data_IF_989150261948
#
_entry.id   IF_989150261948
#
_cell.length_a   1.000
_cell.length_b   1.000
_cell.length_c   1.000
_cell.angle_alpha   90.00
_cell.angle_beta   90.00
_cell.angle_gamma   90.00
#
_symmetry.space_group_name_H-M   'P 1'
#
loop_
_entity.id
_entity.type
_entity.pdbx_description
1 polymer ?
#
# COMPACT_ATOMS: atom_id res chain seq x y z
N UNK A 1 77.19 41.53 38.29
CA UNK A 1 76.89 41.44 36.51
C UNK A 1 76.75 39.65 36.55
N UNK A 2 75.51 39.35 36.04
CA UNK A 2 75.88 37.97 35.76
C UNK A 2 76.74 37.91 34.56
N UNK A 3 77.13 36.46 34.38
CA UNK A 3 77.87 36.05 33.25
C UNK A 3 77.09 35.94 31.98
N UNK A 4 77.66 36.77 31.05
CA UNK A 4 77.38 36.05 29.40
C UNK A 4 76.32 34.26 29.73
N UNK A 5 77.38 33.19 29.72
CA UNK A 5 76.77 32.38 29.96
C UNK A 5 75.49 31.76 30.70
N UNK A 6 75.49 32.65 32.19
CA UNK A 6 74.06 32.80 32.66
C UNK A 6 73.40 33.49 31.98
N UNK A 7 73.15 34.22 31.03
CA UNK A 7 72.21 35.67 30.21
C UNK A 7 71.81 34.38 29.18
N UNK A 8 72.01 33.08 28.49
CA UNK A 8 72.33 32.98 27.57
C UNK A 8 71.34 31.15 27.94
N UNK A 9 71.83 30.84 29.26
CA UNK A 9 71.20 29.59 29.84
C UNK A 9 69.80 30.09 30.24
N UNK A 10 69.71 31.72 30.87
CA UNK A 10 68.59 32.29 31.19
C UNK A 10 67.60 32.34 29.78
N UNK A 11 67.83 32.72 28.34
CA UNK A 11 67.04 32.95 27.70
C UNK A 11 66.57 31.79 26.83
N UNK A 12 67.77 30.48 26.95
CA UNK A 12 66.81 29.27 26.67
C UNK A 12 65.73 28.54 27.34
N UNK A 13 65.86 28.57 28.51
CA UNK A 13 64.93 27.80 29.64
C UNK A 13 64.00 29.11 29.72
N UNK A 14 63.89 30.32 29.53
CA UNK A 14 62.52 31.06 28.68
C UNK A 14 61.91 30.70 27.06
N UNK A 15 63.00 30.36 26.30
CA UNK A 15 61.93 30.11 25.32
C UNK A 15 61.57 28.68 25.25
N UNK A 16 62.22 27.99 26.14
CA UNK A 16 61.42 26.45 26.43
C UNK A 16 60.07 26.50 27.19
N UNK A 17 60.20 27.60 28.17
CA UNK A 17 58.99 27.76 28.87
C UNK A 17 58.04 28.24 28.23
N UNK A 18 58.24 29.55 27.06
CA UNK A 18 57.31 29.86 26.14
C UNK A 18 56.34 28.36 24.99
N UNK A 19 57.40 28.11 24.73
CA UNK A 19 57.15 26.76 23.63
C UNK A 19 56.34 25.76 24.37
N UNK A 20 56.70 25.25 25.82
CA UNK A 20 55.60 24.42 26.89
C UNK A 20 54.10 25.15 26.61
N UNK A 21 54.33 26.49 26.69
CA UNK A 21 52.86 26.91 27.42
C UNK A 21 52.47 27.47 26.04
N UNK A 22 52.71 27.41 24.62
CA UNK A 22 52.13 27.59 23.35
C UNK A 22 52.26 26.27 23.00
N UNK A 23 52.61 25.23 23.36
CA UNK A 23 51.93 23.51 23.33
C UNK A 23 50.68 23.42 24.16
N UNK A 24 50.90 23.70 25.26
CA UNK A 24 49.54 23.42 26.12
C UNK A 24 48.48 24.23 25.79
N UNK A 25 48.46 25.56 25.48
CA UNK A 25 47.40 26.64 24.57
C UNK A 25 46.86 25.60 23.74
N UNK A 26 47.75 25.32 22.42
CA UNK A 26 47.46 24.91 21.52
C UNK A 26 46.53 23.24 22.21
N UNK A 27 47.16 23.00 22.62
CA UNK A 27 46.06 21.27 23.58
C UNK A 27 44.70 21.41 23.57
N UNK A 28 44.88 22.44 25.23
CA UNK A 28 43.97 23.33 24.93
C UNK A 28 42.58 23.78 24.09
N UNK A 29 42.81 24.24 23.21
CA UNK A 29 42.02 24.63 22.55
C UNK A 29 41.67 23.82 21.76
N UNK A 30 42.26 22.60 20.78
CA UNK A 30 42.09 21.46 20.68
C UNK A 30 41.13 20.71 21.38
N UNK A 31 41.19 20.73 22.71
CA UNK A 31 40.03 19.80 23.24
C UNK A 31 38.80 20.89 23.41
N UNK A 32 38.74 21.82 23.93
CA UNK A 32 37.91 22.28 23.77
C UNK A 32 36.62 22.86 22.18
N UNK A 33 37.52 22.42 20.84
CA UNK A 33 37.16 22.69 20.07
C UNK A 33 36.72 21.30 19.50
N UNK A 34 37.07 20.09 19.86
CA UNK A 34 36.40 18.69 19.80
C UNK A 34 35.19 18.78 20.73
N UNK A 35 35.36 18.96 22.23
CA UNK A 35 34.34 18.69 22.88
C UNK A 35 33.38 19.80 22.59
N UNK A 36 32.96 21.08 21.92
CA UNK A 36 31.98 21.73 21.20
C UNK A 36 31.52 21.28 19.76
N UNK A 37 32.72 20.83 18.89
CA UNK A 37 31.93 19.80 18.21
C UNK A 37 31.01 18.54 18.80
N UNK A 38 31.56 17.69 19.19
CA UNK A 38 30.73 16.92 20.23
C UNK A 38 29.40 17.02 20.69
N UNK A 39 29.74 18.46 21.02
CA UNK A 39 28.30 18.71 21.66
C UNK A 39 27.36 19.38 20.76
N UNK A 40 27.57 20.37 19.81
CA UNK A 40 26.88 20.45 19.01
C UNK A 40 25.83 19.00 18.24
N UNK A 41 27.07 17.59 17.97
CA UNK A 41 26.79 16.47 17.19
C UNK A 41 25.16 16.10 18.19
N UNK A 42 25.62 15.87 19.89
CA UNK A 42 24.49 15.41 20.66
C UNK A 42 23.51 16.00 20.93
N UNK A 43 23.78 17.78 20.45
CA UNK A 43 22.48 18.61 20.21
C UNK A 43 21.47 18.14 18.90
N UNK A 44 22.29 17.99 18.18
CA UNK A 44 21.71 17.56 16.61
C UNK A 44 20.79 16.13 16.64
N UNK A 45 21.74 15.39 17.26
CA UNK A 45 21.21 14.12 17.56
C UNK A 45 20.05 13.57 18.15
N UNK A 46 20.01 14.64 19.48
CA UNK A 46 19.13 14.90 20.57
C UNK A 46 17.75 15.57 19.83
N UNK A 47 18.16 16.85 19.26
CA UNK A 47 16.99 17.60 18.42
C UNK A 47 16.37 16.71 17.44
N UNK A 48 17.00 15.52 16.72
CA UNK A 48 16.73 15.04 15.98
C UNK A 48 15.77 14.16 16.21
N UNK A 49 15.99 13.32 17.12
CA UNK A 49 15.28 12.26 18.03
C UNK A 49 13.95 12.91 19.27
N UNK A 50 14.10 13.94 19.22
CA UNK A 50 12.76 14.79 19.91
C UNK A 50 11.66 14.92 18.70
N UNK A 51 12.32 15.49 17.44
CA UNK A 51 11.69 15.85 16.36
C UNK A 51 10.81 14.42 15.86
N UNK A 52 11.51 13.50 15.45
CA UNK A 52 11.34 12.06 15.22
C UNK A 52 10.00 11.67 16.02
N UNK A 53 10.72 11.84 18.06
CA UNK A 53 9.54 11.28 18.57
C UNK A 53 8.12 12.28 18.65
N UNK A 54 8.32 13.89 17.86
CA UNK A 54 7.15 14.41 18.03
C UNK A 54 6.38 14.39 16.80
N UNK A 55 7.04 13.66 15.99
CA UNK A 55 6.31 13.28 14.62
C UNK A 55 5.59 11.61 14.79
N UNK A 56 5.79 10.54 15.66
CA UNK A 56 5.46 10.08 15.93
C UNK A 56 3.95 9.81 17.22
N UNK A 57 4.35 10.97 17.74
CA UNK A 57 2.85 11.28 18.73
C UNK A 57 1.81 11.77 17.90
N UNK A 58 1.74 12.51 16.50
CA UNK A 58 1.39 13.05 15.90
C UNK A 58 0.39 11.90 15.19
N UNK A 59 0.91 10.79 15.16
CA UNK A 59 0.65 9.49 13.96
C UNK A 59 -0.14 8.29 14.75
N UNK A 60 -0.38 8.68 16.30
CA UNK A 60 -0.86 7.71 17.21
C UNK A 60 -2.79 8.27 17.10
N UNK A 61 -2.92 8.53 15.87
CA UNK A 61 -4.27 8.02 16.74
C UNK A 61 -4.78 6.76 15.90
N UNK A 62 -4.95 6.30 17.42
CA UNK A 62 -6.32 4.97 17.82
C UNK A 62 -6.10 3.86 16.37
N UNK A 63 -5.07 3.12 16.94
CA UNK A 63 -4.90 1.73 15.88
C UNK A 63 -5.04 1.41 14.78
N UNK A 64 -3.60 2.50 14.02
CA UNK A 64 -3.19 2.16 12.76
C UNK A 64 -1.80 1.30 12.82
N UNK A 65 -1.34 0.13 12.03
CA UNK A 65 -0.44 -0.32 12.04
C UNK A 65 0.98 0.52 11.12
N UNK A 66 2.17 0.69 11.55
CA UNK A 66 2.74 1.34 11.02
C UNK A 66 2.98 1.41 9.32
N UNK A 67 1.97 1.62 8.57
CA UNK A 67 1.79 1.82 7.13
C UNK A 67 1.46 2.80 6.68
N UNK A 68 2.36 3.14 5.95
CA UNK A 68 2.74 4.31 5.09
C UNK A 68 1.10 4.87 4.09
N UNK A 69 0.43 5.51 3.73
CA UNK A 69 -0.21 5.95 3.18
C UNK A 69 0.15 6.88 2.22
N UNK A 70 -0.04 6.42 0.84
CA UNK A 70 1.02 7.55 -0.42
C UNK A 70 -0.23 7.40 -1.88
N UNK A 71 -0.89 9.02 -1.74
CA UNK A 71 -1.61 9.11 -2.86
C UNK A 71 -0.99 8.85 -4.31
N UNK A 72 -0.95 8.14 -5.17
CA UNK A 72 -0.39 8.01 -6.43
C UNK A 72 -1.41 9.11 -7.43
N UNK A 73 -0.46 10.12 -8.24
CA UNK A 73 -1.69 10.84 -9.81
C UNK A 73 -1.10 10.70 -10.63
N UNK A 74 -1.59 10.28 -11.32
CA UNK A 74 -0.99 10.69 -12.73
C UNK A 74 -2.18 11.81 -13.76
N UNK A 75 -1.50 12.56 -14.20
CA UNK A 75 -1.87 13.67 -15.03
C UNK A 75 -1.76 13.40 -16.56
N UNK A 76 -2.36 13.80 -17.16
CA UNK A 76 -1.93 14.02 -18.84
C UNK A 76 -1.31 15.21 -18.91
N UNK A 77 -0.33 15.87 -19.41
CA UNK A 77 0.17 16.94 -19.82
C UNK A 77 -0.26 17.76 -20.76
N UNK A 78 -1.63 17.90 -21.49
CA UNK A 78 -1.52 18.74 -22.82
C UNK A 78 -2.54 19.31 -22.58
N UNK A 79 -2.86 19.73 -21.30
CA UNK A 79 -3.87 21.06 -20.98
C UNK A 79 -3.85 21.63 -19.63
N UNK A 80 -2.92 22.87 -20.19
CA UNK A 80 -2.14 23.92 -19.10
C UNK A 80 -3.81 24.84 -18.37
N UNK A 81 -4.92 24.60 -18.58
CA UNK A 81 -6.42 24.42 -17.87
C UNK A 81 -7.04 23.87 -17.10
N UNK A 82 -6.54 22.89 -16.92
CA UNK A 82 -7.85 21.72 -16.15
C UNK A 82 -7.40 20.79 -16.59
N UNK A 83 -5.87 20.21 -16.29
CA UNK A 83 -5.37 19.01 -15.94
C UNK A 83 -5.97 18.15 -15.06
N UNK A 84 -6.58 17.23 -14.84
CA UNK A 84 -7.25 15.74 -14.17
C UNK A 84 -6.64 15.06 -14.14
N UNK A 85 -6.41 14.49 -12.50
CA UNK A 85 -5.60 13.20 -12.83
C UNK A 85 -6.67 12.12 -13.19
N UNK A 86 -5.94 11.20 -14.10
CA UNK A 86 -6.72 10.45 -14.82
C UNK A 86 -6.11 8.82 -14.31
N UNK A 87 -5.53 9.00 -13.51
CA UNK A 87 -5.00 7.75 -12.53
C UNK A 87 -4.99 8.36 -11.13
N UNK A 88 -5.66 7.65 -10.51
CA UNK A 88 -5.88 8.13 -8.99
C UNK A 88 -5.80 6.59 -8.04
N UNK A 89 -3.98 6.69 -7.45
CA UNK A 89 -4.25 5.29 -6.72
C UNK A 89 -3.50 5.48 -5.17
N UNK A 90 -4.76 4.43 -4.37
CA UNK A 90 -3.68 5.14 -2.59
C UNK A 90 -2.69 3.55 -2.79
N UNK A 91 -1.90 3.91 -2.38
CA UNK A 91 -0.24 2.76 -2.12
C UNK A 91 -0.34 3.27 -0.26
N UNK A 92 -0.75 1.73 0.10
CA UNK A 92 -0.68 1.31 1.57
C UNK A 92 0.90 0.31 1.66
N UNK A 93 1.81 1.37 2.44
CA UNK A 93 3.14 0.26 2.71
C UNK A 93 3.42 0.05 3.74
N UNK A 94 3.45 -1.63 4.41
CA UNK A 94 3.62 -1.78 5.96
C UNK A 94 5.43 -2.12 5.66
N UNK A 95 6.26 -1.14 6.28
CA UNK A 95 7.48 -1.32 6.38
C UNK A 95 7.91 -2.44 7.47
N UNK A 96 7.02 -2.80 7.83
CA UNK A 96 7.12 -4.12 9.18
C UNK A 96 7.48 -5.44 8.10
N UNK A 97 6.03 -5.61 7.41
CA UNK A 97 6.33 -6.94 7.19
C UNK A 97 6.13 -7.07 5.65
N UNK A 98 6.93 -5.76 5.36
CA UNK A 98 6.43 -5.88 3.41
C UNK A 98 5.67 -5.63 2.48
N UNK A 99 4.22 -5.80 3.58
CA UNK A 99 3.04 -6.08 2.58
C UNK A 99 2.44 -4.68 1.74
N UNK A 100 1.99 -4.65 0.13
CA UNK A 100 1.83 -3.61 0.03
C UNK A 100 0.78 -3.62 -0.28
N UNK A 101 -0.14 -2.79 -0.13
CA UNK A 101 -1.97 -2.38 -1.19
C UNK A 101 -1.98 -1.57 -1.66
N UNK A 102 -2.44 -1.71 -2.74
CA UNK A 102 -2.68 -0.67 -3.82
C UNK A 102 -4.11 -0.81 -4.14
N UNK A 103 -5.11 0.70 -4.15
CA UNK A 103 -6.69 0.81 -4.22
C UNK A 103 -6.65 1.83 -5.09
N UNK A 104 -6.75 1.28 -6.54
CA UNK A 104 -7.37 1.80 -7.98
C UNK A 104 -8.90 2.67 -7.26
N UNK A 105 -8.88 4.03 -7.70
CA UNK A 105 -9.64 4.89 -7.48
C UNK A 105 -10.46 5.22 -8.96
N UNK A 106 -11.45 4.91 -9.57
CA UNK A 106 -12.10 5.14 -10.53
C UNK A 106 -12.07 6.97 -10.39
N UNK A 107 -11.53 7.30 -11.93
CA UNK A 107 -11.61 8.81 -12.02
C UNK A 107 -12.75 9.21 -11.67
N UNK A 108 -14.14 8.81 -12.25
CA UNK A 108 -15.30 9.44 -12.05
C UNK A 108 -16.04 9.18 -10.45
N UNK A 109 -15.02 9.02 -9.77
CA UNK A 109 -15.68 8.61 -8.40
C UNK A 109 -16.38 9.68 -7.80
N UNK A 110 -17.91 9.65 -7.68
CA UNK A 110 -18.18 10.79 -6.52
C UNK A 110 -17.83 11.17 -5.57
N UNK A 111 -17.38 11.87 -5.05
CA UNK A 111 -16.73 12.57 -3.78
C UNK A 111 -17.27 14.09 -3.43
N UNK A 112 -17.01 14.01 -2.06
CA UNK A 112 -17.52 15.17 -1.05
C UNK A 112 -15.89 15.97 -1.00
N UNK A 113 -15.79 17.41 -1.73
CA UNK A 113 -14.45 17.86 -1.41
C UNK A 113 -15.21 18.85 -0.41
N UNK A 114 -14.64 18.87 1.03
CA UNK A 114 -15.25 19.98 2.02
C UNK A 114 -14.67 21.21 2.03
N UNK A 115 -13.48 21.23 1.33
CA UNK A 115 -12.98 23.05 0.78
C UNK A 115 -13.91 23.42 -0.16
N UNK A 116 -14.46 22.97 -0.81
CA UNK A 116 -15.71 23.34 -2.17
C UNK A 116 -16.82 23.12 -1.80
N UNK A 117 -17.56 22.59 -0.52
CA UNK A 117 -18.73 22.15 0.06
C UNK A 117 -19.56 21.79 -1.20
N UNK A 118 -19.28 20.73 -1.93
CA UNK A 118 -20.07 20.29 -2.90
C UNK A 118 -19.39 18.76 -3.56
N UNK A 119 -20.29 17.55 -4.00
CA UNK A 119 -20.26 16.83 -4.73
C UNK A 119 -19.55 16.81 -6.06
N UNK A 120 -17.82 16.10 -6.02
CA UNK A 120 -17.61 16.19 -7.61
C UNK A 120 -17.39 14.65 -7.97
N UNK A 121 -16.55 14.78 -9.53
CA UNK A 121 -15.29 13.76 -9.45
C UNK A 121 -14.20 13.67 -8.79
N UNK A 122 -13.86 12.64 -8.03
CA UNK A 122 -12.49 12.62 -7.81
C UNK A 122 -11.22 13.17 -8.05
N UNK A 123 -11.42 13.28 -9.77
CA UNK A 123 -10.11 13.93 -10.54
C UNK A 123 -10.35 14.98 -11.19
N UNK A 124 -11.50 16.09 -10.65
CA UNK A 124 -11.97 17.29 -10.52
C UNK A 124 -10.73 17.71 -9.06
N UNK A 125 -10.76 16.96 -8.25
CA UNK A 125 -10.05 17.51 -6.86
C UNK A 125 -8.30 18.40 -7.65
N UNK A 126 -8.23 17.82 -8.14
CA UNK A 126 -6.64 17.99 -9.06
C UNK A 126 -6.44 19.04 -9.50
N UNK A 127 -7.67 19.09 -10.56
CA UNK A 127 -7.85 20.26 -11.32
C UNK A 127 -8.10 22.03 -10.69
N UNK A 128 -9.15 21.77 -9.35
CA UNK A 128 -9.18 22.61 -8.83
C UNK A 128 -7.96 22.93 -7.91
N UNK A 129 -7.51 22.21 -7.26
CA UNK A 129 -6.53 22.80 -6.53
C UNK A 129 -5.22 21.75 -5.85
N UNK A 130 -5.05 21.16 -7.27
CA UNK A 130 -3.54 20.22 -7.03
C UNK A 130 -3.86 18.94 -5.96
N UNK A 131 -2.86 18.36 -5.71
CA UNK A 131 -2.62 17.35 -4.98
C UNK A 131 -2.79 17.74 -3.28
N UNK A 132 -3.08 18.41 -2.78
CA UNK A 132 -3.38 19.03 -1.39
C UNK A 132 -4.72 18.85 -2.03
N UNK A 133 -5.90 19.18 -2.62
CA UNK A 133 -7.55 19.56 -2.61
C UNK A 133 -7.80 17.84 -2.87
N UNK A 134 -6.79 16.88 -4.15
CA UNK A 134 -6.67 15.42 -4.66
C UNK A 134 -6.58 14.76 -2.78
N UNK A 135 -5.55 14.79 -1.77
CA UNK A 135 -5.61 14.12 -0.87
C UNK A 135 -6.99 14.41 0.13
N UNK A 136 -7.26 15.59 0.09
CA UNK A 136 -8.65 15.99 1.20
C UNK A 136 -9.78 15.48 -0.08
N UNK A 137 -10.31 15.49 -1.42
CA UNK A 137 -10.78 14.56 -1.49
C UNK A 137 -11.10 13.02 -1.02
N UNK A 138 -9.57 12.51 -1.34
CA UNK A 138 -9.38 10.97 -1.02
C UNK A 138 -10.14 10.38 0.15
N UNK A 139 -9.22 11.58 0.95
CA UNK A 139 -9.04 11.40 3.25
C UNK A 139 -10.99 11.28 2.99
N UNK A 140 -11.62 12.27 2.19
CA UNK A 140 -13.08 12.63 2.56
C UNK A 140 -14.06 11.56 2.21
N UNK A 141 -13.31 10.69 0.96
CA UNK A 141 -14.08 9.57 0.38
C UNK A 141 -13.68 8.24 1.54
N UNK A 142 -12.40 8.10 1.78
CA UNK A 142 -12.31 7.09 2.37
C UNK A 142 -12.82 7.09 3.80
N UNK A 143 -12.72 7.73 4.71
CA UNK A 143 -13.26 8.09 6.01
C UNK A 143 -11.76 7.85 6.95
N UNK A 144 -10.44 8.27 5.66
CA UNK A 144 -8.67 7.99 6.53
C UNK A 144 -8.11 9.06 6.41
N UNK A 145 -7.39 9.54 7.03
CA UNK A 145 -6.16 10.62 6.75
C UNK A 145 -5.15 9.74 5.51
N UNK A 146 -4.79 10.44 4.59
CA UNK A 146 -4.36 10.04 3.78
C UNK A 146 -2.90 11.68 3.55
N UNK A 147 -2.00 11.66 3.77
CA UNK A 147 -1.12 12.65 3.70
C UNK A 147 -0.23 13.21 3.03
N UNK A 148 0.21 12.00 2.32
CA UNK A 148 1.23 12.01 1.35
C UNK A 148 0.79 11.70 0.28
N UNK A 149 1.47 12.05 -0.63
CA UNK A 149 1.31 12.08 -2.44
C UNK A 149 2.17 12.06 -3.22
N UNK A 150 2.42 11.60 -4.12
CA UNK A 150 3.28 11.26 -5.38
C UNK A 150 2.64 11.57 -6.81
N UNK A 151 2.75 12.61 -7.52
CA UNK A 151 2.23 12.87 -8.63
C UNK A 151 3.52 13.15 -9.75
N UNK A 152 2.87 12.41 -11.07
CA UNK A 152 3.71 12.47 -12.19
C UNK A 152 2.75 12.83 -13.67
N UNK A 153 3.25 13.54 -14.65
CA UNK A 153 2.84 13.28 -15.94
C UNK A 153 3.15 12.46 -16.73
N UNK A 154 2.89 12.41 -17.99
CA UNK A 154 3.46 11.35 -18.95
C UNK A 154 4.98 10.98 -19.20
N UNK A 155 5.24 12.48 -19.57
CA UNK A 155 6.68 12.60 -19.70
C UNK A 155 7.80 12.38 -18.45
N UNK A 156 7.10 12.35 -17.31
CA UNK A 156 7.56 11.98 -16.14
C UNK A 156 7.78 10.48 -15.90
N UNK A 157 6.63 9.67 -16.14
CA UNK A 157 6.47 8.77 -15.81
C UNK A 157 7.25 7.73 -16.77
N UNK A 158 7.22 8.31 -18.31
CA UNK A 158 8.33 7.80 -19.35
C UNK A 158 9.77 7.75 -18.74
N UNK A 159 10.24 8.70 -17.94
CA UNK A 159 11.28 8.93 -17.23
C UNK A 159 11.95 8.07 -16.42
N UNK A 160 11.06 7.61 -15.39
CA UNK A 160 10.83 6.85 -14.55
C UNK A 160 11.49 5.75 -14.83
N UNK A 161 10.40 5.13 -15.61
CA UNK A 161 10.57 3.57 -16.06
C UNK A 161 12.21 4.07 -17.01
N UNK A 162 12.40 4.72 -17.96
CA UNK A 162 13.86 4.84 -18.23
C UNK A 162 15.18 5.00 -17.44
N UNK A 163 14.59 5.73 -16.12
CA UNK A 163 16.08 5.58 -14.96
C UNK A 163 16.01 4.04 -14.50
N UNK A 164 15.04 3.26 -14.49
CA UNK A 164 14.58 1.75 -14.02
C UNK A 164 15.82 0.66 -14.69
N UNK A 165 15.53 1.56 -16.00
CA UNK A 165 16.26 0.61 -16.98
C UNK A 165 15.12 -0.35 -18.09
N UNK A 166 14.11 0.64 -18.26
CA UNK A 166 13.03 -0.33 -18.26
C UNK A 166 12.36 -1.06 -17.73
N UNK A 167 11.07 -1.83 -18.08
CA UNK A 167 9.98 -2.81 -17.36
C UNK A 167 10.05 -4.00 -18.11
N UNK A 168 10.40 -5.15 -17.48
CA UNK A 168 10.41 -6.44 -18.24
C UNK A 168 8.66 -6.66 -18.04
N UNK A 169 7.89 -7.06 -19.43
CA UNK A 169 6.78 -7.19 -18.97
C UNK A 169 6.49 -8.72 -20.20
N UNK A 170 5.65 -9.58 -19.80
CA UNK A 170 4.83 -10.29 -20.92
C UNK A 170 3.92 -9.90 -21.69
N UNK A 171 3.74 -8.99 -22.79
CA UNK A 171 2.67 -8.96 -23.34
C UNK A 171 1.37 -9.86 -23.56
N UNK A 172 0.80 -10.00 -23.65
CA UNK A 172 -0.37 -11.42 -23.74
C UNK A 172 -0.66 -11.68 -24.63
N UNK A 173 -1.21 -10.57 -25.53
CA UNK A 173 -1.60 -10.49 -27.29
C UNK A 173 -1.03 -9.15 -27.82
N UNK A 174 -0.87 -9.05 -28.90
CA UNK A 174 -0.52 -7.57 -29.51
C UNK A 174 -1.45 -6.44 -29.09
N UNK A 175 -1.27 -5.22 -29.01
CA UNK A 175 -1.84 -4.17 -28.52
C UNK A 175 -1.71 -3.39 -29.50
N UNK A 176 -2.83 -2.58 -30.58
CA UNK A 176 -2.63 -2.16 -31.47
C UNK A 176 -3.84 -0.38 -31.34
N UNK A 177 -3.45 0.38 -30.92
CA UNK A 177 -4.71 1.63 -31.29
C UNK A 177 -4.10 2.70 -31.39
N UNK A 178 -4.86 3.83 -32.52
CA UNK A 178 -4.36 4.89 -32.78
C UNK A 178 -5.34 6.17 -32.49
N UNK A 179 -5.11 6.79 -32.10
CA UNK A 179 -6.31 8.05 -31.18
C UNK A 179 -5.44 9.45 -32.17
N UNK A 180 -5.81 9.58 -33.03
CA UNK A 180 -4.94 10.83 -33.99
C UNK A 180 -5.55 12.12 -33.27
N UNK A 181 -6.43 12.30 -32.01
CA UNK A 181 -7.00 13.34 -31.99
C UNK A 181 -6.06 13.72 -30.57
N UNK A 182 -5.73 12.19 -30.13
CA UNK A 182 -4.89 12.53 -28.69
C UNK A 182 -3.47 12.23 -28.93
N UNK A 183 -2.95 12.25 -30.22
CA UNK A 183 -1.52 12.22 -30.10
C UNK A 183 -1.19 10.64 -29.84
N UNK A 184 -1.99 9.42 -29.55
CA UNK A 184 -1.47 8.51 -29.12
C UNK A 184 -1.24 7.06 -30.56
N UNK A 185 -0.13 6.83 -30.66
CA UNK A 185 -0.27 5.45 -31.18
C UNK A 185 0.28 4.73 -30.36
N UNK A 186 -0.21 3.06 -30.22
CA UNK A 186 0.68 1.97 -29.59
C UNK A 186 0.50 0.91 -30.40
N UNK A 187 1.74 -0.21 -30.77
CA UNK A 187 1.82 -0.95 -31.44
C UNK A 187 2.67 -1.83 -30.28
N UNK A 188 1.95 -2.35 -29.53
CA UNK A 188 2.97 -3.53 -29.06
C UNK A 188 2.77 -5.41 -29.38
N UNK A 189 3.83 -5.66 -29.84
CA UNK A 189 4.13 -7.52 -30.14
C UNK A 189 3.91 -8.54 -28.80
N UNK A 190 2.81 -9.29 -28.84
CA UNK A 190 2.87 -10.44 -28.19
C UNK A 190 4.55 -10.49 -27.35
N UNK A 191 4.38 -11.39 -26.54
CA UNK A 191 5.46 -11.92 -26.07
C UNK A 191 6.97 -11.03 -24.72
N UNK A 192 7.32 -11.93 -23.68
CA UNK A 192 8.11 -11.52 -23.19
C UNK A 192 8.97 -10.43 -23.69
N UNK A 193 9.08 -9.07 -23.04
CA UNK A 193 10.01 -7.88 -23.62
C UNK A 193 10.41 -6.74 -22.47
N UNK A 194 11.41 -6.04 -22.60
CA UNK A 194 11.46 -5.20 -21.97
C UNK A 194 10.87 -4.13 -22.80
N UNK A 195 9.69 -3.39 -21.81
CA UNK A 195 9.41 -1.70 -21.93
C UNK A 195 9.94 -0.56 -21.92
N UNK A 196 10.50 0.29 -22.25
CA UNK A 196 11.24 1.66 -22.05
C UNK A 196 9.99 2.53 -21.84
N UNK A 197 10.36 3.53 -21.18
CA UNK A 197 9.56 4.32 -20.81
C UNK A 197 7.67 4.68 -21.87
N UNK A 198 8.40 4.69 -22.96
CA UNK A 198 7.36 4.97 -24.35
C UNK A 198 6.42 3.56 -24.14
N UNK A 199 7.19 2.76 -24.72
CA UNK A 199 6.85 1.12 -24.25
C UNK A 199 5.53 1.50 -23.37
N UNK A 200 6.28 1.19 -22.44
CA UNK A 200 5.10 0.91 -20.92
C UNK A 200 4.12 2.23 -20.65
N UNK A 201 4.19 3.43 -21.22
CA UNK A 201 3.41 4.43 -21.23
C UNK A 201 2.44 3.98 -22.15
N UNK A 202 2.10 3.33 -23.75
CA UNK A 202 1.49 2.62 -24.15
C UNK A 202 0.92 1.48 -23.33
N UNK A 203 1.38 0.12 -23.03
CA UNK A 203 0.86 -0.49 -22.09
C UNK A 203 -0.08 -0.10 -21.15
N UNK A 204 -0.05 1.00 -20.34
CA UNK A 204 -0.86 1.23 -19.48
C UNK A 204 -1.72 1.42 -19.66
N UNK A 205 -1.81 2.77 -21.27
CA UNK A 205 -2.94 3.43 -21.57
C UNK A 205 -3.55 2.68 -22.29
N UNK A 206 -3.52 1.52 -23.19
CA UNK A 206 -3.92 0.65 -24.11
C UNK A 206 -5.48 -0.09 -23.16
N UNK A 207 -6.28 0.73 -24.52
CA UNK A 207 -7.82 0.19 -24.20
C UNK A 207 -8.28 -0.64 -25.01
N UNK A 208 -9.09 -1.76 -25.25
CA UNK A 208 -9.72 -2.52 -26.01
C UNK A 208 -10.90 -1.46 -26.91
N UNK A 209 -11.24 -1.94 -28.11
CA UNK A 209 -12.21 -1.73 -28.59
C UNK A 209 -13.53 -1.56 -28.25
N UNK A 210 -13.84 -2.76 -27.42
CA UNK A 210 -15.29 -2.48 -26.43
C UNK A 210 -14.92 -1.64 -25.08
N UNK A 211 -13.99 -0.91 -24.99
CA UNK A 211 -13.97 0.21 -23.56
C UNK A 211 -13.74 -0.45 -22.27
N UNK A 212 -13.24 -0.01 -21.47
CA UNK A 212 -12.66 -0.45 -20.00
C UNK A 212 -14.05 -0.99 -19.21
N UNK A 213 -13.61 -2.31 -19.48
CA UNK A 213 -15.32 -3.07 -18.76
C UNK A 213 -15.04 -3.58 -18.33
N UNK A 214 -13.34 -3.78 -18.53
CA UNK A 214 -13.09 -4.51 -16.82
C UNK A 214 -13.50 -3.71 -15.19
N UNK A 215 -13.75 -2.59 -15.35
CA UNK A 215 -14.56 -1.83 -14.09
C UNK A 215 -15.87 -2.55 -13.67
N UNK A 216 -16.66 -3.38 -14.60
CA UNK A 216 -18.12 -3.43 -14.59
C UNK A 216 -18.06 -4.85 -14.49
N UNK A 217 -17.36 -5.86 -14.82
CA UNK A 217 -17.09 -7.19 -15.00
C UNK A 217 -16.22 -7.92 -13.88
N UNK A 218 -16.18 -8.18 -12.90
CA UNK A 218 -14.81 -9.10 -11.83
C UNK A 218 -15.06 -10.67 -11.83
N UNK A 219 -16.23 -10.75 -13.06
CA UNK A 219 -16.01 -12.17 -12.85
C UNK A 219 -15.48 -12.41 -14.76
N UNK A 220 -14.96 -11.95 -15.28
CA UNK A 220 -14.28 -12.13 -17.16
C UNK A 220 -13.39 -12.60 -16.67
N UNK A 221 -12.65 -13.46 -16.09
CA UNK A 221 -11.07 -13.78 -16.05
C UNK A 221 -10.54 -13.58 -17.56
N UNK A 222 -10.92 -13.55 -18.57
CA UNK A 222 -10.65 -13.94 -19.70
C UNK A 222 -10.09 -12.12 -20.71
N UNK A 223 -10.73 -11.13 -19.67
CA UNK A 223 -10.83 -9.70 -19.92
C UNK A 223 -9.19 -9.04 -19.32
N UNK A 224 -8.44 -8.91 -19.99
CA UNK A 224 -6.94 -7.93 -19.80
C UNK A 224 -7.30 -6.43 -20.02
N UNK A 225 -7.84 -6.34 -18.83
CA UNK A 225 -8.47 -4.69 -18.89
C UNK A 225 -7.21 -3.96 -18.33
N UNK A 226 -7.96 -2.42 -18.77
CA UNK A 226 -6.54 -1.24 -18.42
C UNK A 226 -6.54 -1.53 -16.81
N UNK A 227 -6.65 -1.86 -15.97
CA UNK A 227 -7.05 -1.74 -14.30
C UNK A 227 -5.96 -3.10 -14.45
N UNK A 228 -6.06 -3.88 -14.48
CA UNK A 228 -5.39 -5.26 -14.79
C UNK A 228 -3.89 -5.10 -15.15
N UNK A 229 -3.43 -4.32 -16.24
CA UNK A 229 -2.17 -4.11 -16.72
C UNK A 229 -1.64 -3.11 -15.92
N UNK A 230 -2.17 -2.13 -15.42
CA UNK A 230 -1.31 -1.22 -14.30
C UNK A 230 -0.88 -2.14 -13.18
N UNK A 231 -2.03 -3.12 -12.46
CA UNK A 231 -1.38 -3.97 -11.56
C UNK A 231 -0.39 -4.47 -12.08
N UNK A 232 0.03 -5.41 -13.07
CA UNK A 232 0.59 -6.29 -13.79
C UNK A 232 2.07 -5.20 -14.16
N UNK A 233 1.94 -4.23 -14.41
CA UNK A 233 2.99 -3.13 -14.63
C UNK A 233 3.49 -2.62 -13.34
N UNK A 234 2.94 -2.30 -12.44
CA UNK A 234 3.10 -2.53 -10.66
C UNK A 234 3.74 -3.31 -10.30
N UNK A 235 3.49 -4.70 -10.15
CA UNK A 235 4.45 -5.83 -9.71
C UNK A 235 5.46 -6.11 -10.52
N UNK A 236 5.50 -6.09 -11.84
CA UNK A 236 6.99 -6.00 -12.46
C UNK A 236 8.04 -4.87 -12.14
N UNK A 237 7.43 -3.64 -12.03
CA UNK A 237 8.43 -2.60 -11.24
C UNK A 237 8.81 -2.86 -9.94
N UNK A 238 7.94 -3.51 -9.14
CA UNK A 238 8.06 -3.36 -7.65
C UNK A 238 9.35 -5.01 -7.52
N UNK A 239 9.16 -6.00 -8.10
CA UNK A 239 9.94 -6.92 -8.75
C UNK A 239 11.37 -6.63 -8.74
N UNK A 240 11.57 -5.92 -10.31
CA UNK A 240 12.06 -5.42 -10.41
C UNK A 240 13.33 -4.87 -10.04
N UNK A 241 12.48 -3.31 -9.26
CA UNK A 241 13.37 -2.64 -7.94
C UNK A 241 13.76 -3.16 -7.55
N UNK A 242 13.25 -4.17 -6.15
CA UNK A 242 13.98 -5.01 -5.43
C UNK A 242 14.80 -6.36 -5.51
N UNK A 243 15.42 -6.21 -7.29
CA UNK A 243 16.15 -7.05 -7.61
C UNK A 243 17.52 -6.67 -7.20
N UNK A 244 18.59 -7.73 -6.42
CA UNK A 244 19.79 -7.54 -6.17
C UNK A 244 20.89 -6.40 -6.52
N UNK A 245 20.63 -6.44 -7.90
CA UNK A 245 21.12 -5.37 -8.94
C UNK A 245 21.11 -4.28 -8.95
N UNK A 246 19.49 -3.93 -8.67
CA UNK A 246 18.71 -2.52 -8.28
C UNK A 246 18.95 -1.92 -7.24
N UNK A 247 18.88 -2.83 -6.12
CA UNK A 247 18.97 -1.96 -4.75
C UNK A 247 20.50 -2.06 -4.36
N UNK A 248 21.92 -1.71 -5.01
CA UNK A 248 23.01 -1.42 -4.48
C UNK A 248 23.18 -0.42 -5.31
N UNK A 249 22.13 0.33 -6.28
CA UNK A 249 21.90 1.29 -7.20
C UNK A 249 20.92 2.32 -6.46
N UNK A 250 20.20 1.61 -5.51
CA UNK A 250 19.10 3.13 -5.00
C UNK A 250 19.25 4.03 -4.31
N UNK A 251 20.27 4.52 -3.39
CA UNK A 251 20.80 5.81 -3.58
C UNK A 251 20.81 6.42 -4.78
N UNK A 252 21.30 5.91 -5.36
CA UNK A 252 21.49 6.94 -6.63
C UNK A 252 19.71 7.25 -7.63
N UNK A 253 19.33 6.14 -7.86
CA UNK A 253 17.84 6.00 -8.62
C UNK A 253 17.14 6.85 -7.94
N UNK A 254 16.85 6.82 -6.48
CA UNK A 254 15.89 7.80 -5.88
C UNK A 254 16.08 8.98 -5.63
N UNK A 255 16.93 9.82 -6.01
CA UNK A 255 17.87 10.80 -6.02
C UNK A 255 17.15 11.51 -7.94
N UNK A 256 17.53 10.46 -8.75
CA UNK A 256 16.85 10.59 -9.78
C UNK A 256 15.09 10.54 -10.00
N UNK A 257 14.84 9.58 -9.51
CA UNK A 257 13.19 9.90 -9.24
C UNK A 257 12.52 11.41 -8.55
N UNK A 258 13.18 11.87 -7.44
CA UNK A 258 12.65 12.94 -6.91
C UNK A 258 13.01 14.47 -7.75
N UNK A 259 13.58 14.09 -8.73
CA UNK A 259 13.54 14.97 -9.68
C UNK A 259 12.80 15.06 -11.17
N UNK A 260 11.96 14.03 -10.70
CA UNK A 260 11.34 13.74 -11.89
C UNK A 260 9.50 14.17 -11.21
N UNK A 261 9.10 13.53 -10.18
CA UNK A 261 7.99 13.75 -9.62
C UNK A 261 8.27 14.79 -8.68
N UNK A 262 7.12 15.21 -8.62
CA UNK A 262 6.24 15.83 -7.13
C UNK A 262 5.82 15.17 -6.23
N UNK A 263 5.92 15.78 -4.69
CA UNK A 263 5.63 15.14 -4.16
C UNK A 263 5.91 15.36 -2.19
N UNK A 264 5.01 15.76 -1.36
CA UNK A 264 4.74 16.36 -0.01
C UNK A 264 5.91 15.10 0.81
N UNK A 265 6.08 13.54 0.15
CA UNK A 265 6.68 12.70 1.18
C UNK A 265 8.18 13.05 1.54
N UNK A 266 8.30 13.08 2.80
CA UNK A 266 9.73 13.53 3.56
C UNK A 266 10.48 12.59 2.93
N UNK A 267 12.08 13.23 2.69
CA UNK A 267 13.01 12.62 2.76
C UNK A 267 13.44 11.40 3.41
N UNK A 268 13.60 11.64 4.85
CA UNK A 268 13.41 10.54 5.69
C UNK A 268 12.87 9.27 5.28
N UNK A 269 11.47 9.94 5.34
CA UNK A 269 10.33 8.12 4.86
C UNK A 269 10.53 7.74 3.88
N UNK A 270 11.23 8.29 2.53
CA UNK A 270 11.60 7.71 1.30
C UNK A 270 12.97 7.09 1.73
N UNK A 271 13.83 6.75 2.45
CA UNK A 271 15.13 6.36 3.02
C UNK A 271 14.46 5.49 3.53
N UNK A 272 14.15 5.60 4.89
CA UNK A 272 13.27 4.22 5.26
C UNK A 272 12.57 3.12 4.95
N UNK A 273 11.85 3.62 2.89
CA UNK A 273 11.34 3.00 2.30
C UNK A 273 12.17 2.10 2.00
N UNK A 274 13.30 2.63 1.09
CA UNK A 274 14.03 2.13 0.30
C UNK A 274 15.37 0.98 1.18
N UNK A 275 15.84 1.49 2.82
CA UNK A 275 16.06 0.55 3.90
C UNK A 275 15.49 -1.31 3.43
N UNK A 276 13.74 -0.76 4.10
CA UNK A 276 13.19 -1.35 3.94
C UNK A 276 12.52 -2.94 2.62
N UNK A 277 13.28 -1.77 1.61
CA UNK A 277 12.69 -2.20 -0.01
C UNK A 277 13.06 -3.73 -0.28
N UNK A 278 13.64 -4.37 0.71
CA UNK A 278 14.52 -6.15 0.20
C UNK A 278 12.94 -6.45 1.66
N UNK A 279 12.01 -6.43 2.29
CA UNK A 279 11.28 -6.46 2.70
C UNK A 279 9.78 -6.72 1.81
N UNK A 280 9.77 -6.00 0.41
CA UNK A 280 8.89 -6.18 -0.14
C UNK A 280 8.95 -6.92 -1.17
N UNK A 281 7.64 -7.43 -1.90
CA UNK A 281 7.41 -8.95 -2.68
C UNK A 281 6.46 -8.43 -3.49
N UNK A 282 6.47 -8.75 -4.91
CA UNK A 282 5.11 -9.02 -5.57
C UNK A 282 4.38 -10.02 -5.32
N UNK A 283 4.52 -10.83 -4.45
CA UNK A 283 3.77 -11.62 -3.57
C UNK A 283 3.09 -11.58 -2.35
N UNK A 284 3.60 -10.50 -2.21
CA UNK A 284 2.53 -10.19 -0.42
C UNK A 284 1.76 -8.24 -1.15
N UNK A 285 2.02 -8.41 -2.46
CA UNK A 285 0.84 -7.30 -2.95
C UNK A 285 -0.68 -7.39 -3.57
N UNK A 286 -1.69 -6.81 -2.68
CA UNK A 286 -2.46 -7.19 -2.44
C UNK A 286 -3.10 -5.71 -3.79
N UNK A 287 -4.29 -5.90 -4.76
CA UNK A 287 -4.66 -4.89 -5.24
C UNK A 287 -6.27 -5.03 -5.61
N UNK A 288 -6.73 -3.88 -5.63
CA UNK A 288 -8.22 -3.59 -6.18
C UNK A 288 -8.89 -2.47 -6.30
N UNK A 289 -9.85 -2.45 -7.19
CA UNK A 289 -10.70 -1.02 -7.34
C UNK A 289 -11.90 -0.99 -6.19
N UNK A 290 -11.52 0.40 -5.70
CA UNK A 290 -12.68 0.80 -5.23
C UNK A 290 -14.28 0.26 -5.98
N UNK A 291 -15.19 -0.57 -5.06
CA UNK A 291 -15.98 -0.95 -5.10
C UNK A 291 -17.41 0.23 -5.55
N UNK A 292 -18.13 -0.04 -6.79
CA UNK A 292 -19.03 0.79 -7.16
C UNK A 292 -19.64 0.22 -8.68
N UNK A 293 -20.68 1.24 -8.82
CA UNK A 293 -21.34 1.13 -9.70
C UNK A 293 -21.34 2.74 -11.02
N UNK A 294 -21.68 2.54 -11.81
CA UNK A 294 -21.57 3.59 -13.25
C UNK A 294 -23.46 4.32 -13.14
N UNK A 295 -23.27 5.76 -12.10
CA UNK A 295 -24.69 6.24 -12.19
C UNK A 295 -24.70 7.34 -13.05
N UNK A 296 -26.20 7.82 -13.66
CA UNK A 296 -26.16 9.57 -14.15
C UNK A 296 -27.05 9.96 -13.13
N UNK A 297 -25.91 10.46 -12.44
CA UNK A 297 -26.80 11.97 -11.90
C UNK A 297 -26.75 13.18 -12.25
N UNK A 298 -27.46 14.46 -12.05
CA UNK A 298 -27.68 15.36 -12.65
C UNK A 298 -27.08 15.24 -13.75
N UNK A 299 -27.32 14.66 -15.06
CA UNK A 299 -26.98 14.70 -16.39
C UNK A 299 -25.48 14.14 -16.38
N UNK A 300 -24.86 14.05 -15.62
CA UNK A 300 -23.58 13.31 -15.23
C UNK A 300 -23.27 12.14 -14.82
N UNK A 301 -22.10 11.24 -15.62
CA UNK A 301 -21.94 10.30 -14.70
C UNK A 301 -20.76 10.39 -14.01
N UNK A 302 -21.36 9.37 -12.70
CA UNK A 302 -20.66 9.27 -11.86
C UNK A 302 -20.06 7.48 -11.44
N UNK A 303 -19.03 7.17 -10.73
CA UNK A 303 -18.86 6.08 -9.92
C UNK A 303 -19.53 6.11 -9.03
N UNK A 304 -20.14 5.81 -8.22
CA UNK A 304 -20.91 5.36 -7.13
C UNK A 304 -20.44 4.43 -5.70
N UNK A 305 -19.58 4.86 -4.97
CA UNK A 305 -18.92 3.91 -4.41
C UNK A 305 -19.86 2.90 -3.40
N UNK A 306 -19.93 1.30 -3.48
CA UNK A 306 -20.59 0.27 -2.40
C UNK A 306 -19.89 0.34 -1.17
N UNK A 307 -20.42 1.41 -0.39
CA UNK A 307 -19.80 1.40 0.96
C UNK A 307 -19.57 0.02 1.91
N UNK A 308 -20.39 -1.13 1.76
CA UNK A 308 -20.18 -2.04 2.34
C UNK A 308 -19.26 -2.69 1.88
N UNK A 309 -19.20 -2.95 0.53
CA UNK A 309 -17.66 -3.89 -0.31
C UNK A 309 -16.50 -3.00 0.02
N UNK A 310 -16.67 -1.31 -0.26
CA UNK A 310 -15.93 -0.79 -0.15
C UNK A 310 -14.73 -0.97 1.07
N UNK A 311 -15.93 -0.83 1.88
CA UNK A 311 -14.99 -1.32 4.02
C UNK A 311 -14.40 -2.90 3.65
N UNK A 312 -14.88 -3.42 3.09
CA UNK A 312 -14.06 -4.87 3.15
C UNK A 312 -12.73 -4.81 2.37
N UNK A 313 -12.78 -4.24 1.51
CA UNK A 313 -11.87 -3.84 0.15
C UNK A 313 -10.52 -3.30 0.84
N UNK A 314 -11.05 -1.90 1.85
CA UNK A 314 -10.32 -1.25 2.50
C UNK A 314 -9.52 -1.78 3.13
N UNK A 315 -10.50 -2.84 4.27
CA UNK A 315 -9.67 -3.56 5.49
C UNK A 315 -8.80 -4.58 5.05
N UNK A 316 -9.17 -4.95 3.75
CA UNK A 316 -8.12 -6.58 3.37
C UNK A 316 -6.87 -5.54 2.56
N UNK A 317 -7.06 -4.34 1.57
CA UNK A 317 -6.50 -3.84 1.04
C UNK A 317 -5.44 -2.59 1.59
N UNK A 318 -5.80 -2.16 2.03
CA UNK A 318 -5.24 -0.84 3.04
C UNK A 318 -4.54 -0.61 4.53
N UNK A 319 -5.39 -2.27 4.89
CA UNK A 319 -5.35 -2.60 6.45
C UNK A 319 -4.46 -3.83 6.32
N UNK A 320 -4.58 -4.25 5.54
CA UNK A 320 -3.91 -5.76 5.17
C UNK A 320 -4.67 -7.13 6.04
N UNK A 321 -5.72 -6.38 6.53
CA UNK A 321 -6.96 -7.73 7.60
C UNK A 321 -6.88 -8.61 6.48
N UNK A 322 -7.05 -10.01 7.01
CA UNK A 322 -7.30 -11.43 6.09
C UNK A 322 -8.79 -10.58 5.51
N UNK A 323 -9.11 -10.88 4.46
CA UNK A 323 -10.06 -11.83 3.90
C UNK A 323 -10.96 -12.15 4.91
N UNK A 324 -12.46 -11.74 5.03
CA UNK A 324 -13.50 -12.47 5.30
C UNK A 324 -13.65 -13.88 4.72
N UNK A 325 -13.49 -14.47 6.26
CA UNK A 325 -13.56 -15.98 5.72
C UNK A 325 -15.25 -16.32 5.23
N UNK A 326 -15.44 -16.73 3.83
CA UNK A 326 -16.67 -17.50 3.60
C UNK A 326 -17.35 -18.40 3.97
N UNK A 327 -18.46 -18.61 4.80
CA UNK A 327 -19.02 -20.08 5.52
C UNK A 327 -20.18 -20.50 4.52
N UNK A 328 -20.04 -21.62 4.45
CA UNK A 328 -20.91 -22.75 3.53
C UNK A 328 -21.60 -23.02 5.28
N UNK A 329 -22.56 -23.51 5.66
CA UNK A 329 -22.98 -24.40 6.43
C UNK A 329 -24.45 -25.16 6.34
N UNK A 330 -23.88 -26.46 6.47
CA UNK A 330 -24.11 -28.08 5.97
C UNK A 330 -24.78 -28.58 7.08
N UNK A 331 -26.01 -28.89 6.84
CA UNK A 331 -26.85 -30.08 8.21
C UNK A 331 -26.34 -31.38 8.15
N UNK A 332 -25.62 -32.03 8.53
CA UNK A 332 -24.88 -33.23 8.89
C UNK A 332 -25.70 -34.38 9.54
N UNK A 333 -26.54 -33.85 9.88
CA UNK A 333 -27.38 -34.47 11.43
C UNK A 333 -28.95 -34.79 11.53
N UNK A 334 -29.64 -34.01 9.96
CA UNK A 334 -30.32 -34.43 9.95
C UNK A 334 -31.55 -33.74 10.43
N UNK A 335 -30.88 -32.75 11.46
CA UNK A 335 -32.39 -32.16 12.29
C UNK A 335 -32.48 -31.18 11.35
N UNK A 336 -34.30 -31.04 11.01
CA UNK A 336 -34.72 -29.90 10.44
C UNK A 336 -34.45 -28.64 10.67
N UNK A 337 -33.65 -27.99 9.90
CA UNK A 337 -33.71 -25.98 9.91
C UNK A 337 -32.34 -25.75 10.84
N UNK A 338 -31.77 -27.14 10.96
CA UNK A 338 -30.04 -26.64 11.82
C UNK A 338 -29.52 -26.25 10.62
N UNK A 339 -29.25 -25.88 9.88
CA UNK A 339 -28.39 -25.61 8.96
C UNK A 339 -28.61 -24.04 9.22
N UNK A 340 -29.64 -23.55 9.10
CA UNK A 340 -30.31 -22.33 8.90
C UNK A 340 -30.01 -21.12 10.49
N UNK A 341 -30.67 -21.90 11.33
CA UNK A 341 -30.45 -21.55 12.70
C UNK A 341 -28.85 -21.56 13.13
N UNK A 342 -27.65 -22.44 12.59
CA UNK A 342 -26.33 -21.67 12.98
C UNK A 342 -26.20 -21.21 11.96
N UNK A 343 -26.97 -20.70 11.10
CA UNK A 343 -26.15 -19.53 9.44
C UNK A 343 -26.31 -18.36 10.28
N UNK A 344 -27.92 -18.01 10.41
CA UNK A 344 -28.30 -17.21 11.15
C UNK A 344 -27.13 -16.83 12.84
N UNK A 345 -27.23 -17.80 12.99
CA UNK A 345 -25.63 -17.36 14.41
C UNK A 345 -24.76 -17.00 14.00
N UNK A 346 -24.02 -17.78 13.02
CA UNK A 346 -22.71 -17.01 12.56
C UNK A 346 -22.89 -15.76 12.33
N UNK A 347 -24.05 -15.62 11.05
CA UNK A 347 -24.06 -14.35 10.60
C UNK A 347 -24.17 -12.88 11.44
N UNK A 348 -25.22 -13.46 12.70
CA UNK A 348 -25.20 -12.58 14.20
C UNK A 348 -23.84 -12.01 14.47
N UNK A 349 -22.67 -13.18 14.57
CA UNK A 349 -21.31 -12.82 15.21
C UNK A 349 -20.72 -12.14 13.93
N UNK A 350 -21.09 -11.87 13.15
CA UNK A 350 -20.28 -11.44 11.97
C UNK A 350 -19.33 -12.15 11.08
N UNK A 351 -19.79 -13.33 11.10
CA UNK A 351 -19.27 -14.17 10.14
C UNK A 351 -20.35 -14.13 8.71
N UNK A 352 -19.19 -14.08 7.75
CA UNK A 352 -19.75 -13.93 6.24
C UNK A 352 -20.49 -15.35 5.68
N UNK A 353 -21.73 -15.38 5.96
CA UNK A 353 -22.47 -17.11 5.67
C UNK A 353 -22.63 -16.74 4.10
N UNK A 354 -22.40 -17.09 3.32
CA UNK A 354 -23.14 -16.87 1.86
C UNK A 354 -23.85 -18.23 1.60
N UNK A 355 -24.09 -19.10 1.94
CA UNK A 355 -25.46 -20.41 2.08
C UNK A 355 -25.32 -21.35 3.43
N UNK A 356 -26.39 -22.47 3.29
CA UNK A 356 -26.66 -23.32 3.99
C UNK A 356 -27.55 -23.94 3.00
N UNK A 357 -27.17 -24.97 3.65
CA UNK A 357 -27.93 -26.66 3.13
C UNK A 357 -27.48 -27.50 3.59
N UNK A 358 -28.27 -29.12 3.07
CA UNK A 358 -27.82 -30.37 3.42
C UNK A 358 -26.44 -30.81 3.11
N UNK A 359 -25.72 -31.83 3.60
CA UNK A 359 -24.78 -32.46 3.54
C UNK A 359 -24.96 -33.96 2.39
N UNK A 360 -23.73 -34.38 1.69
CA UNK A 360 -24.30 -35.68 1.27
C UNK A 360 -24.67 -36.38 1.85
N UNK A 361 -25.07 -36.93 3.15
CA UNK A 361 -25.71 -37.47 4.02
C UNK A 361 -25.96 -36.63 5.31
N UNK A 362 -26.66 -37.19 6.32
CA UNK A 362 -26.93 -37.30 7.68
C UNK A 362 -26.62 -37.79 8.80
N UNK A 363 -25.36 -38.48 8.63
CA UNK A 363 -24.63 -39.35 9.32
C UNK A 363 -23.42 -39.01 9.84
N UNK A 364 -23.02 -37.58 10.19
CA UNK A 364 -22.02 -37.00 10.33
C UNK A 364 -22.24 -36.73 12.26
N UNK A 365 -21.46 -37.66 12.39
CA UNK A 365 -21.40 -37.59 14.49
C UNK A 365 -20.69 -36.37 15.13
N UNK A 366 -19.80 -35.97 14.20
CA UNK A 366 -18.94 -34.43 14.99
C UNK A 366 -19.27 -33.64 14.33
N UNK A 367 -19.73 -32.38 14.78
CA UNK A 367 -19.42 -31.04 14.33
C UNK A 367 -18.06 -30.76 12.98
N UNK A 368 -17.96 -30.58 12.07
CA UNK A 368 -16.92 -30.43 11.60
C UNK A 368 -16.39 -29.01 10.89
N UNK A 369 -15.37 -28.25 10.70
CA UNK A 369 -15.30 -27.47 9.77
C UNK A 369 -13.83 -27.58 8.74
N UNK A 370 -14.57 -27.92 7.49
CA UNK A 370 -13.42 -28.00 6.38
C UNK A 370 -13.04 -26.80 6.10
N UNK A 371 -11.69 -26.87 5.76
CA UNK A 371 -11.29 -25.44 5.36
C UNK A 371 -9.54 -25.73 4.90
N UNK A 372 -8.83 -25.06 3.63
CA UNK A 372 -8.01 -25.26 3.45
C UNK A 372 -6.50 -25.27 4.36
N UNK A 373 -5.23 -25.91 4.43
CA UNK A 373 -4.04 -25.69 5.22
C UNK A 373 -4.27 -24.29 5.29
N UNK A 374 -4.21 -23.40 4.94
CA UNK A 374 -3.98 -21.53 4.51
C UNK A 374 -4.49 -21.19 5.84
N UNK A 375 -6.06 -21.19 6.07
CA UNK A 375 -6.84 -20.89 6.52
C UNK A 375 -7.10 -21.62 7.64
N UNK A 376 -6.53 -22.89 8.54
CA UNK A 376 -6.86 -23.42 8.99
C UNK A 376 -6.75 -22.92 10.55
N UNK A 377 -5.85 -22.29 11.03
CA UNK A 377 -5.55 -21.08 12.24
C UNK A 377 -6.78 -19.86 12.53
N UNK A 378 -6.92 -19.95 11.32
CA UNK A 378 -8.45 -18.61 11.23
C UNK A 378 -9.34 -19.11 11.79
N UNK A 379 -9.99 -20.36 11.41
CA UNK A 379 -11.16 -21.02 11.91
C UNK A 379 -10.91 -21.41 13.28
N UNK A 380 -10.05 -21.57 14.01
CA UNK A 380 -10.05 -22.10 15.47
C UNK A 380 -11.30 -21.05 16.59
N UNK A 381 -11.42 -20.40 16.28
CA UNK A 381 -12.40 -19.46 17.11
C UNK A 381 -13.59 -20.03 16.98
N UNK A 382 -13.64 -20.04 15.72
CA UNK A 382 -15.26 -20.57 14.85
C UNK A 382 -15.52 -22.06 15.36
N UNK A 383 -14.32 -22.68 15.24
CA UNK A 383 -14.44 -24.42 15.45
C UNK A 383 -14.40 -24.71 17.00
N UNK A 384 -13.80 -23.89 17.85
CA UNK A 384 -13.99 -23.85 19.55
C UNK A 384 -15.24 -23.33 20.02
N UNK A 385 -15.59 -22.54 19.36
CA UNK A 385 -17.15 -21.93 19.68
C UNK A 385 -18.17 -22.77 19.16
N UNK A 386 -18.06 -23.68 18.06
CA UNK A 386 -18.98 -24.40 17.93
C UNK A 386 -18.53 -26.01 18.38
N UNK A 387 -17.86 -26.29 18.93
CA UNK A 387 -17.29 -27.89 19.24
C UNK A 387 -17.05 -28.72 18.21
N UNK A 388 -16.15 -27.93 16.90
CA UNK A 388 -16.09 -28.50 16.22
C UNK A 388 -14.58 -28.99 15.73
N UNK A 389 -14.69 -30.33 15.49
CA UNK A 389 -13.13 -30.56 14.63
C UNK A 389 -13.08 -30.16 13.15
N UNK A 390 -11.59 -29.67 13.08
CA UNK A 390 -11.05 -28.81 11.68
C UNK A 390 -10.83 -30.26 11.40
N UNK A 391 -10.85 -30.02 10.13
CA UNK A 391 -10.61 -30.83 8.66
C UNK A 391 -9.90 -30.33 7.68
N UNK A 392 -8.84 -30.32 6.89
CA UNK A 392 -7.92 -29.82 6.39
C UNK A 392 -8.24 -30.11 5.06
N UNK A 393 -9.09 -29.26 3.76
CA UNK A 393 -9.05 -29.76 2.38
C UNK A 393 -7.49 -30.10 1.83
N UNK A 394 -7.80 -30.88 0.64
CA UNK A 394 -6.19 -30.51 0.06
C UNK A 394 -6.79 -29.61 -1.30
N UNK A 395 -8.46 -29.25 -1.79
CA UNK A 395 -8.81 -28.10 -2.45
C UNK A 395 -8.10 -26.96 -1.62
N UNK A 396 -8.09 -25.79 -2.40
CA UNK A 396 -7.94 -24.62 -2.18
C UNK A 396 -8.96 -23.45 -2.35
N UNK A 397 -10.23 -24.31 -1.71
CA UNK A 397 -11.08 -23.73 -1.73
C UNK A 397 -11.40 -22.56 -0.69
N UNK A 398 -11.48 -21.43 -1.51
CA UNK A 398 -11.64 -20.57 -0.51
C UNK A 398 -13.20 -19.96 0.20
N UNK A 399 -13.42 -21.13 0.42
CA UNK A 399 -14.83 -21.37 1.21
C UNK A 399 -14.43 -22.51 2.55
N UNK A 400 -15.32 -21.73 3.35
CA UNK A 400 -15.09 -22.45 4.75
C UNK A 400 -16.59 -23.50 4.76
N UNK A 401 -16.33 -24.69 5.00
CA UNK A 401 -17.58 -25.34 5.19
C UNK A 401 -17.49 -25.79 6.44
N UNK A 402 -19.22 -25.53 6.87
CA UNK A 402 -19.26 -25.83 8.59
C UNK A 402 -20.08 -26.86 8.19
N UNK A 403 -20.12 -28.72 9.04
CA UNK A 403 -20.99 -29.83 8.43
C UNK A 403 -21.46 -29.92 9.80
N UNK A 404 -22.68 -29.52 10.41
CA UNK A 404 -23.49 -29.59 11.60
C UNK A 404 -23.91 -31.31 11.77
N UNK A 405 -22.76 -31.74 12.87
CA UNK A 405 -23.05 -33.53 13.36
C UNK A 405 -23.87 -33.49 14.76
N UNK A 406 -24.21 -34.38 14.92
CA UNK A 406 -24.87 -34.94 15.62
C UNK A 406 -24.55 -34.78 17.36
N UNK A 407 -23.31 -34.40 17.63
CA UNK A 407 -22.98 -33.70 18.86
C UNK A 407 -23.60 -32.50 19.18
N UNK A 408 -23.34 -31.47 17.89
CA UNK A 408 -24.15 -30.28 18.34
C UNK A 408 -25.52 -29.83 19.09
N UNK A 409 -24.86 -29.11 19.63
CA UNK A 409 -26.51 -29.00 20.77
C UNK A 409 -26.58 -27.16 20.69
N UNK A 410 -28.19 -26.81 20.53
CA UNK A 410 -27.77 -25.75 20.36
C UNK A 410 -27.75 -24.31 21.68
N UNK A 411 -27.34 -23.36 21.20
CA UNK A 411 -27.25 -22.62 22.68
C UNK A 411 -27.72 -22.43 23.68
N UNK A 412 -29.35 -22.76 23.29
CA UNK A 412 -30.45 -23.01 24.23
C UNK A 412 -29.94 -23.82 25.51
N UNK A 413 -29.63 -24.87 25.16
CA UNK A 413 -29.30 -25.99 25.72
C UNK A 413 -28.02 -26.32 26.64
N UNK A 414 -26.74 -25.20 25.79
CA UNK A 414 -25.29 -24.74 26.50
C UNK A 414 -25.88 -24.33 27.66
N UNK A 415 -26.63 -22.92 28.21
CA UNK A 415 -27.09 -22.11 29.11
C UNK A 415 -28.21 -23.12 30.17
N UNK A 416 -28.70 -24.15 30.13
CA UNK A 416 -29.24 -24.98 31.48
C UNK A 416 -28.45 -25.64 32.21
N UNK A 417 -26.98 -25.92 31.97
CA UNK A 417 -26.12 -26.71 32.58
C UNK A 417 -25.36 -26.08 33.21
N UNK A 418 -25.89 -24.76 33.84
CA UNK A 418 -25.12 -24.30 35.42
C UNK A 418 -26.03 -24.64 36.21
#
# INVERSE_FOLDING_TARGET
>A
MLSEEEVVQRKVELEERRELKRAYRRRQVIIYSVSFIVAIILMVVTAFYVYQRGLQEQQTVAGTTDRLLVLFLGTDEKLEASTRADSIMLFSLDTTTGEVGVLSIPRDTRVWIPSRQRWERVNAAYAHGGASMALEAVSSLLRMPVNYYVHTDFAGFEQLVDVLGGVEINVARRMQYVDKAGGLEIDLRPGLQVLNGQKALQYVRYRDRLGDVSLVDPFNEEYDGRVERQRQFFEAVVSQTLSPSTIVKLPQLVTQVFRIIDTNLPWDRVLSLAMSGTKFSADKMQTAVLPGNSQVLNEAWYWVVNEAKAKAVIDTVIYGKPEPLKLVVLNGNGRSGVAQEVADLLSYYGYDVVSHGNAEHFNFTTTQVVVSARDAERVKPLADYLGASIQQSEEEASQVTVIIGQDYSSTKERSVGI
#
